data_IF_117629290042
#
_entry.id   IF_117629290042
#
_cell.length_a   1.000
_cell.length_b   1.000
_cell.length_c   1.000
_cell.angle_alpha   90.00
_cell.angle_beta   90.00
_cell.angle_gamma   90.00
#
_symmetry.space_group_name_H-M   'P 1'
#
loop_
_entity.id
_entity.type
_entity.pdbx_description
1 polymer ?
#
# COMPACT_ATOMS: atom_id res chain seq x y z
N UNK A 1 -42.49 19.90 49.52
CA UNK A 1 -42.51 20.41 47.86
C UNK A 1 -40.96 21.65 47.43
N UNK A 2 -41.20 22.81 48.46
CA UNK A 2 -40.24 23.40 48.33
C UNK A 2 -39.01 23.79 48.59
N UNK A 3 -38.58 23.12 49.42
CA UNK A 3 -37.27 22.61 50.22
C UNK A 3 -36.92 21.45 49.05
N UNK A 4 -37.52 20.53 48.80
CA UNK A 4 -37.22 19.81 47.43
C UNK A 4 -36.98 20.12 46.05
N UNK A 5 -37.50 21.12 45.78
CA UNK A 5 -37.59 21.93 44.59
C UNK A 5 -35.87 22.59 44.01
N UNK A 6 -35.82 23.46 45.87
CA UNK A 6 -34.35 24.23 46.18
C UNK A 6 -33.18 23.18 46.02
N UNK A 7 -33.57 22.16 46.62
CA UNK A 7 -32.11 20.90 46.50
C UNK A 7 -32.09 20.36 45.13
N UNK A 8 -33.27 20.23 44.57
CA UNK A 8 -33.07 19.76 42.92
C UNK A 8 -31.91 21.16 41.94
N UNK A 9 -32.45 22.22 42.57
CA UNK A 9 -32.01 23.36 41.76
C UNK A 9 -30.40 23.49 42.29
N UNK A 10 -30.07 23.21 43.54
CA UNK A 10 -28.98 23.21 44.13
C UNK A 10 -28.12 22.42 42.93
N UNK A 11 -28.54 21.21 43.44
CA UNK A 11 -27.57 19.87 42.54
C UNK A 11 -27.58 20.03 40.96
N UNK A 12 -28.66 20.44 39.86
CA UNK A 12 -28.63 20.59 38.55
C UNK A 12 -27.40 22.06 38.35
N UNK A 13 -27.51 22.87 39.49
CA UNK A 13 -26.11 23.93 39.10
C UNK A 13 -25.21 23.36 39.41
N UNK A 14 -24.83 22.26 40.23
CA UNK A 14 -23.48 21.46 40.97
C UNK A 14 -23.13 20.42 39.81
N UNK A 15 -24.17 19.56 39.20
CA UNK A 15 -23.81 18.97 38.01
C UNK A 15 -23.11 19.76 36.59
N UNK A 16 -24.12 20.90 36.36
CA UNK A 16 -23.70 22.02 35.27
C UNK A 16 -22.78 22.76 35.56
N UNK A 17 -22.13 23.02 36.46
CA UNK A 17 -20.43 23.81 36.79
C UNK A 17 -19.56 22.97 36.91
N UNK A 18 -20.18 20.86 37.27
CA UNK A 18 -18.84 20.25 36.95
C UNK A 18 -18.49 19.43 35.59
N UNK A 19 -19.79 19.81 34.50
CA UNK A 19 -20.09 19.35 33.37
C UNK A 19 -19.11 20.39 32.70
N UNK A 20 -19.39 21.79 33.05
CA UNK A 20 -18.36 22.55 32.56
C UNK A 20 -16.65 22.67 32.94
N UNK A 21 -16.63 22.41 34.36
CA UNK A 21 -15.23 22.37 34.37
C UNK A 21 -14.41 21.28 33.47
N UNK A 22 -15.22 19.82 33.55
CA UNK A 22 -14.53 18.90 33.35
C UNK A 22 -14.17 18.93 31.48
N UNK A 23 -15.44 19.58 31.18
CA UNK A 23 -15.23 20.07 29.57
C UNK A 23 -13.58 21.15 29.13
N UNK A 24 -14.06 22.36 30.52
CA UNK A 24 -12.64 23.09 30.53
C UNK A 24 -11.42 22.58 30.73
N UNK A 25 -10.99 21.58 31.56
CA UNK A 25 -9.86 21.03 31.47
C UNK A 25 -9.55 19.85 30.92
N UNK A 26 -10.60 19.25 29.90
CA UNK A 26 -10.77 18.23 28.90
C UNK A 26 -9.95 18.93 27.56
N UNK A 27 -10.14 20.27 26.68
CA UNK A 27 -10.14 21.18 26.31
C UNK A 27 -8.37 21.45 26.34
N UNK A 28 -8.20 22.04 27.45
CA UNK A 28 -6.98 22.26 28.08
C UNK A 28 -5.63 20.98 27.68
N UNK A 29 -6.21 19.90 28.36
CA UNK A 29 -4.96 18.63 28.65
C UNK A 29 -5.19 18.43 26.98
N UNK A 30 -5.71 18.53 25.85
CA UNK A 30 -5.82 18.61 24.67
C UNK A 30 -5.08 19.53 23.78
N UNK A 31 -5.53 20.40 24.07
CA UNK A 31 -4.75 21.71 23.59
C UNK A 31 -3.17 21.96 24.00
N UNK A 32 -2.60 21.21 24.83
CA UNK A 32 -1.61 21.06 25.11
C UNK A 32 -0.55 19.72 25.10
N UNK A 33 -1.36 18.65 24.45
CA UNK A 33 -1.32 17.06 24.01
C UNK A 33 -0.47 17.31 22.99
N UNK A 34 0.70 16.64 23.34
CA UNK A 34 2.29 16.46 21.94
C UNK A 34 2.43 15.05 21.77
N UNK A 35 2.80 14.96 20.54
CA UNK A 35 3.55 13.44 19.90
C UNK A 35 4.35 12.85 20.76
N UNK A 36 4.11 11.75 21.44
CA UNK A 36 5.68 11.48 21.76
C UNK A 36 5.93 10.41 21.22
N UNK A 37 5.62 9.54 20.33
CA UNK A 37 5.51 8.25 19.68
C UNK A 37 5.17 8.27 18.07
N UNK A 38 6.09 7.15 17.34
CA UNK A 38 5.33 7.13 15.45
C UNK A 38 5.14 5.59 15.92
N UNK A 39 4.31 4.95 15.13
CA UNK A 39 4.35 3.72 15.43
C UNK A 39 3.37 3.47 14.57
N UNK A 40 4.78 2.57 13.12
CA UNK A 40 4.50 2.30 12.10
C UNK A 40 4.35 0.66 11.99
N UNK A 41 2.99 0.71 10.90
CA UNK A 41 2.45 -0.48 10.73
C UNK A 41 2.44 -1.03 9.33
N UNK A 42 3.22 -1.14 8.43
CA UNK A 42 3.11 -2.03 7.19
C UNK A 42 2.56 -3.49 6.99
N UNK A 43 1.62 -3.38 5.82
CA UNK A 43 0.71 -4.83 5.68
C UNK A 43 1.53 -4.92 4.61
N UNK A 44 1.88 -6.49 4.56
CA UNK A 44 2.15 -6.42 3.16
C UNK A 44 1.75 -8.18 2.56
N UNK A 45 0.83 -7.77 1.45
CA UNK A 45 -0.01 -8.45 1.01
C UNK A 45 0.83 -9.46 0.16
N UNK A 46 0.57 -10.69 0.26
CA UNK A 46 0.79 -12.15 -0.53
C UNK A 46 2.80 -12.06 0.25
N UNK A 47 2.99 -11.76 1.07
CA UNK A 47 4.42 -11.74 1.81
C UNK A 47 5.36 -11.02 0.57
N UNK A 48 4.86 -10.35 -0.15
CA UNK A 48 5.83 -9.04 -0.73
C UNK A 48 6.29 -8.12 -0.23
N UNK A 49 7.81 -7.96 0.07
CA UNK A 49 8.41 -6.79 1.19
C UNK A 49 8.84 -5.67 0.14
N UNK A 50 8.12 -4.76 -0.13
CA UNK A 50 8.70 -3.44 -1.29
C UNK A 50 8.81 -2.37 -0.28
N UNK A 51 8.04 -2.00 0.38
CA UNK A 51 8.30 -1.15 1.12
C UNK A 51 9.29 -0.98 2.80
N UNK A 52 9.92 -0.11 2.49
CA UNK A 52 11.01 -0.12 3.87
C UNK A 52 11.46 1.17 4.06
N UNK A 53 11.28 1.04 5.40
CA UNK A 53 11.41 2.10 6.39
C UNK A 53 12.33 3.18 6.07
N UNK A 54 13.16 2.75 5.86
CA UNK A 54 14.67 4.12 5.13
C UNK A 54 13.83 4.98 4.00
N UNK A 55 12.82 4.47 3.29
CA UNK A 55 12.46 5.17 2.15
C UNK A 55 10.87 6.36 3.09
N UNK A 56 10.50 5.62 4.19
CA UNK A 56 9.44 6.00 4.87
C UNK A 56 9.92 7.66 5.71
N UNK A 57 10.67 7.08 6.36
CA UNK A 57 11.33 8.07 7.60
C UNK A 57 11.99 9.53 6.91
N UNK A 58 12.69 9.64 5.51
CA UNK A 58 12.76 11.43 5.10
C UNK A 58 11.47 12.01 5.17
N UNK A 59 10.46 11.31 4.44
CA UNK A 59 8.99 11.92 4.27
C UNK A 59 8.41 12.39 5.62
N UNK A 60 8.52 11.21 6.84
CA UNK A 60 7.87 11.38 8.49
C UNK A 60 8.52 12.61 8.84
N UNK A 61 9.44 12.47 8.97
CA UNK A 61 10.55 13.57 9.54
C UNK A 61 10.47 14.96 8.73
N UNK A 62 10.32 15.23 7.63
CA UNK A 62 10.65 16.29 7.20
C UNK A 62 9.08 17.06 7.53
N UNK A 63 8.04 16.46 7.13
CA UNK A 63 6.51 16.32 7.80
C UNK A 63 6.75 17.28 9.29
N UNK A 64 7.03 16.12 10.16
CA UNK A 64 7.07 16.45 11.50
C UNK A 64 8.21 17.68 11.86
N UNK A 65 9.20 18.26 11.12
CA UNK A 65 9.87 19.54 11.28
C UNK A 65 9.46 20.21 10.63
N UNK A 66 8.30 20.30 9.66
CA UNK A 66 7.64 21.39 9.02
C UNK A 66 6.44 21.38 9.87
N UNK A 67 5.68 20.77 10.40
CA UNK A 67 4.55 20.91 11.34
C UNK A 67 5.03 21.24 13.03
N UNK A 68 6.35 21.30 13.49
CA UNK A 68 6.91 22.07 14.63
C UNK A 68 6.32 21.73 15.79
N UNK A 69 6.23 22.63 16.57
CA UNK A 69 5.40 22.72 18.05
C UNK A 69 3.99 22.54 18.28
N UNK A 70 3.40 22.26 16.79
CA UNK A 70 1.84 21.87 16.53
C UNK A 70 0.86 20.77 17.08
N UNK A 71 0.21 21.15 18.09
CA UNK A 71 -0.43 20.29 19.12
C UNK A 71 -0.95 19.15 18.39
N UNK A 72 -1.22 17.84 19.15
CA UNK A 72 -1.73 16.43 18.80
C UNK A 72 -3.11 16.62 17.35
N UNK A 73 -3.68 17.98 18.12
CA UNK A 73 -4.82 18.07 17.51
C UNK A 73 -5.03 18.82 16.26
N UNK A 74 -3.76 19.55 15.94
CA UNK A 74 -4.38 20.38 15.06
C UNK A 74 -3.31 19.72 13.76
N UNK A 75 -2.41 19.06 13.88
CA UNK A 75 -1.26 18.35 13.13
C UNK A 75 -1.93 17.67 11.87
N UNK A 76 -2.03 18.04 10.69
CA UNK A 76 -2.75 17.70 9.37
C UNK A 76 -2.37 16.43 8.97
N UNK A 77 -2.92 15.26 9.56
CA UNK A 77 -2.64 13.62 9.41
C UNK A 77 -2.85 13.22 7.79
N UNK A 78 -3.86 14.18 7.32
CA UNK A 78 -4.07 13.83 5.75
C UNK A 78 -3.39 14.32 5.05
N UNK A 79 -2.39 15.38 5.25
CA UNK A 79 -1.06 15.51 4.53
C UNK A 79 -0.08 15.00 4.52
N UNK A 80 -0.03 14.17 5.83
CA UNK A 80 0.98 13.08 5.87
C UNK A 80 0.97 11.98 5.53
N UNK A 81 -0.70 11.36 5.33
CA UNK A 81 -1.47 10.30 4.23
C UNK A 81 -1.22 10.58 2.43
N UNK A 82 -1.91 11.58 2.47
CA UNK A 82 -1.31 12.15 0.74
C UNK A 82 0.30 11.96 0.46
N UNK A 83 1.09 12.04 1.60
CA UNK A 83 2.60 12.23 1.41
C UNK A 83 3.34 10.80 1.07
N UNK A 84 2.78 9.97 1.65
CA UNK A 84 3.34 8.38 1.84
C UNK A 84 2.33 7.51 1.07
N UNK A 85 0.99 8.06 0.24
CA UNK A 85 0.60 7.66 -0.13
C UNK A 85 1.51 8.15 -2.02
N UNK A 86 1.88 8.92 -2.17
CA UNK A 86 2.46 9.38 -3.28
C UNK A 86 3.73 8.50 -3.10
N UNK A 87 4.15 8.25 -2.47
CA UNK A 87 5.54 7.08 -2.72
C UNK A 87 5.05 5.75 -3.65
N UNK A 88 5.48 5.10 -4.27
CA UNK A 88 5.74 4.37 -5.34
C UNK A 88 5.35 2.97 -4.88
N UNK A 89 5.42 2.63 -3.91
CA UNK A 89 5.58 1.41 -3.55
C UNK A 89 4.23 1.20 -2.55
N UNK A 90 3.81 2.77 -1.85
CA UNK A 90 2.23 2.61 -1.20
C UNK A 90 1.29 2.80 -2.27
N UNK A 91 0.48 1.60 -1.42
CA UNK A 91 -0.92 1.32 -2.36
C UNK A 91 -2.37 1.95 -1.37
N UNK A 92 -2.00 2.26 -0.16
CA UNK A 92 -2.76 3.00 0.84
C UNK A 92 -2.06 3.19 1.96
N UNK A 93 -1.91 4.70 1.90
CA UNK A 93 -1.89 4.85 3.54
C UNK A 93 -3.06 5.20 4.95
N UNK A 94 -3.06 5.29 5.90
CA UNK A 94 -3.48 5.55 7.05
C UNK A 94 -3.03 6.32 8.13
N UNK A 95 -3.10 7.49 8.48
CA UNK A 95 -2.33 8.33 9.47
C UNK A 95 -3.32 8.88 10.07
N UNK A 96 -3.58 8.35 11.52
CA UNK A 96 -4.23 8.98 12.82
C UNK A 96 -3.59 8.75 13.96
N UNK A 97 -4.15 9.94 14.79
CA UNK A 97 -3.33 10.21 16.34
C UNK A 97 -4.58 9.07 16.89
N UNK A 98 -3.81 8.69 17.84
CA UNK A 98 -4.57 8.57 19.33
C UNK A 98 -4.66 8.73 20.16
N UNK A 99 -5.34 8.15 21.40
CA UNK A 99 -5.65 9.00 22.60
C UNK A 99 -4.08 8.83 23.88
N UNK A 100 -3.66 7.91 23.51
CA UNK A 100 -2.21 7.33 24.19
C UNK A 100 -1.27 8.60 23.79
N UNK A 101 -1.22 9.55 23.04
CA UNK A 101 -0.32 10.59 22.19
C UNK A 101 0.30 9.99 21.47
N UNK A 102 0.04 9.29 20.02
CA UNK A 102 0.75 7.85 19.46
C UNK A 102 0.29 8.55 18.05
N UNK A 103 1.40 8.57 17.04
CA UNK A 103 1.30 8.98 15.38
C UNK A 103 1.22 7.35 14.74
N UNK A 104 -0.40 7.04 14.77
CA UNK A 104 -0.30 5.64 13.70
C UNK A 104 -0.45 5.88 12.65
N UNK A 105 0.68 5.25 11.62
CA UNK A 105 0.81 5.24 10.62
C UNK A 105 0.39 3.60 10.11
N UNK A 106 -0.82 3.32 9.67
CA UNK A 106 -0.51 1.96 8.23
C UNK A 106 -0.20 2.37 7.45
N UNK A 107 0.33 1.21 6.83
CA UNK A 107 0.50 1.44 5.16
C UNK A 107 -0.09 -0.08 4.71
N UNK A 108 -0.42 -0.12 3.32
CA UNK A 108 -0.49 -1.76 2.45
C UNK A 108 0.52 -1.18 1.01
N UNK A 109 1.43 -2.21 1.38
CA UNK A 109 2.02 -2.00 -0.04
C UNK A 109 1.55 -2.51 -1.00
N UNK A 110 2.11 -2.09 -2.23
CA UNK A 110 1.57 -2.60 -3.44
C UNK A 110 1.57 -4.15 -3.87
N UNK A 111 1.12 -4.72 -4.38
CA UNK A 111 1.36 -6.03 -4.86
C UNK A 111 1.89 -6.23 -6.23
N UNK A 112 2.71 -7.58 -6.86
CA UNK A 112 3.50 -7.06 -8.01
C UNK A 112 2.82 -8.56 -8.59
N UNK A 113 2.64 -8.63 -9.77
CA UNK A 113 2.41 -9.65 -10.51
C UNK A 113 4.03 -10.54 -11.08
N UNK A 114 4.29 -9.96 -11.79
CA UNK A 114 5.54 -10.15 -12.37
C UNK A 114 7.28 -9.65 -12.47
N UNK A 115 8.71 -10.31 -12.27
CA UNK A 115 9.41 -9.18 -12.34
C UNK A 115 9.43 -9.00 -14.06
N UNK A 116 10.17 -8.15 -14.56
CA UNK A 116 10.20 -7.65 -16.04
C UNK A 116 11.70 -7.53 -16.09
N UNK A 117 12.29 -7.64 -17.09
CA UNK A 117 13.73 -7.66 -17.18
C UNK A 117 13.84 -6.58 -18.50
N UNK A 118 14.64 -5.21 -18.17
CA UNK A 118 14.44 -4.48 -19.70
C UNK A 118 16.40 -3.90 -19.19
N UNK A 119 16.92 -5.05 -20.39
CA UNK A 119 17.99 -5.09 -20.57
C UNK A 119 18.73 -5.62 -19.39
N UNK A 120 20.10 -4.86 -18.59
CA UNK A 120 20.51 -5.42 -17.31
C UNK A 120 19.28 -4.74 -15.81
N UNK A 121 18.30 -3.73 -16.53
CA UNK A 121 17.39 -3.61 -15.29
C UNK A 121 16.36 -3.85 -15.16
N UNK A 122 16.21 -4.39 -13.75
CA UNK A 122 14.57 -4.91 -13.48
C UNK A 122 14.03 -4.38 -12.86
N UNK A 123 12.38 -4.54 -13.62
CA UNK A 123 11.29 -3.38 -13.24
C UNK A 123 10.22 -4.82 -12.49
N UNK A 124 9.44 -4.11 -11.79
CA UNK A 124 7.88 -4.79 -11.20
C UNK A 124 7.02 -4.25 -11.71
N UNK A 125 6.32 -5.35 -12.11
CA UNK A 125 4.97 -5.01 -12.82
C UNK A 125 3.90 -4.96 -11.50
N UNK A 126 2.95 -4.20 -11.28
CA UNK A 126 1.86 -4.42 -10.40
C UNK A 126 0.91 -4.52 -10.71
N UNK A 127 -0.04 -5.09 -9.80
CA UNK A 127 -1.16 -5.69 -10.08
C UNK A 127 -2.08 -4.86 -11.16
N UNK A 128 -2.03 -3.68 -11.41
CA UNK A 128 -2.28 -2.65 -11.86
C UNK A 128 -1.97 -2.49 -12.54
N UNK A 129 -0.77 -3.41 -13.65
CA UNK A 129 -0.18 -2.57 -14.79
C UNK A 129 0.99 -1.66 -14.80
N UNK A 130 1.18 -0.83 -13.35
CA UNK A 130 2.33 -0.08 -13.38
C UNK A 130 3.43 -0.49 -13.38
N UNK A 131 4.86 -0.03 -14.04
CA UNK A 131 5.96 -0.75 -13.93
C UNK A 131 6.73 0.57 -13.46
N UNK A 132 7.18 -0.32 -12.15
CA UNK A 132 8.27 0.54 -11.39
C UNK A 132 9.57 -0.55 -11.13
N UNK A 133 10.51 0.43 -10.79
CA UNK A 133 11.65 0.26 -10.67
C UNK A 133 12.03 -1.28 -9.81
N UNK A 134 12.40 -1.87 -9.62
CA UNK A 134 12.82 -3.01 -8.62
C UNK A 134 13.61 -2.20 -7.60
N UNK A 135 13.38 -2.51 -6.08
CA UNK A 135 14.29 -1.79 -5.06
C UNK A 135 15.08 -2.94 -5.04
N UNK A 136 16.28 -3.19 -4.47
CA UNK A 136 17.43 -3.83 -4.38
C UNK A 136 17.43 -4.82 -3.70
N UNK A 137 16.19 -4.79 -2.33
CA UNK A 137 16.23 -5.51 -0.89
C UNK A 137 15.01 -6.22 -1.13
N UNK A 138 14.30 -5.75 -2.19
CA UNK A 138 12.84 -6.54 -2.80
C UNK A 138 13.14 -7.96 -2.63
N UNK A 139 12.59 -8.65 -1.57
CA UNK A 139 11.97 -10.03 -1.76
C UNK A 139 10.50 -10.22 -2.43
N UNK A 140 10.70 -11.10 -3.82
CA UNK A 140 9.03 -11.28 -4.47
C UNK A 140 9.71 -12.65 -5.03
N UNK A 141 8.61 -13.42 -5.01
CA UNK A 141 8.38 -14.53 -5.62
C UNK A 141 6.84 -14.87 -6.72
N UNK A 142 7.31 -14.32 -7.79
CA UNK A 142 6.51 -14.20 -9.39
C UNK A 142 7.15 -14.32 -10.29
N UNK A 143 6.57 -14.67 -11.50
CA UNK A 143 6.90 -14.93 -12.43
C UNK A 143 8.43 -13.52 -13.32
N UNK A 144 8.93 -14.53 -14.35
CA UNK A 144 10.12 -13.28 -14.51
C UNK A 144 9.59 -13.19 -16.13
N UNK A 145 9.61 -12.05 -16.46
CA UNK A 145 9.30 -11.34 -18.01
C UNK A 145 10.63 -10.92 -18.77
N UNK A 146 10.83 -11.65 -19.95
CA UNK A 146 11.91 -11.03 -20.78
C UNK A 146 11.53 -10.49 -21.94
N UNK A 147 12.19 -10.33 -23.03
CA UNK A 147 12.08 -9.94 -24.21
C UNK A 147 11.14 -8.18 -23.92
N UNK A 148 11.17 -7.84 -23.05
CA UNK A 148 10.68 -5.95 -23.13
C UNK A 148 11.35 -5.38 -23.27
N UNK A 149 11.20 -4.21 -24.36
CA UNK A 149 12.15 -3.21 -24.19
C UNK A 149 11.96 -1.51 -23.24
N UNK A 150 10.92 -1.41 -23.10
CA UNK A 150 10.56 -0.38 -21.91
C UNK A 150 9.30 -0.56 -21.67
N UNK A 151 8.90 0.41 -20.69
CA UNK A 151 7.72 0.89 -19.92
C UNK A 151 6.54 0.71 -20.53
N UNK A 152 6.20 0.87 -21.65
CA UNK A 152 4.96 0.05 -22.17
C UNK A 152 4.75 -0.87 -22.63
N UNK A 153 5.97 -1.40 -22.74
CA UNK A 153 5.85 -2.76 -23.27
C UNK A 153 5.87 -3.98 -22.33
N UNK A 154 6.37 -2.98 -21.29
CA UNK A 154 6.34 -3.61 -19.23
C UNK A 154 4.88 -3.73 -19.14
N UNK A 155 4.19 -2.68 -19.32
CA UNK A 155 2.36 -2.34 -18.74
C UNK A 155 1.98 -3.61 -19.85
N UNK A 156 2.28 -3.39 -21.37
CA UNK A 156 1.35 -3.80 -22.00
C UNK A 156 1.49 -6.21 -21.62
N UNK A 157 2.70 -5.77 -21.62
CA UNK A 157 2.86 -7.93 -20.77
C UNK A 157 2.33 -8.04 -19.64
N UNK A 158 2.20 -7.03 -19.05
CA UNK A 158 1.12 -7.35 -17.85
C UNK A 158 -0.28 -7.37 -18.13
N UNK A 159 -0.82 -6.90 -19.18
CA UNK A 159 -2.31 -7.23 -19.52
C UNK A 159 -2.33 -8.58 -20.44
N UNK A 160 -1.08 -8.66 -21.19
CA UNK A 160 -0.84 -10.14 -21.75
C UNK A 160 -1.08 -11.10 -20.60
N UNK A 161 -0.30 -11.03 -19.53
CA UNK A 161 -0.56 -12.01 -18.05
C UNK A 161 -1.44 -12.40 -17.59
N UNK A 162 -2.23 -11.16 -17.50
CA UNK A 162 -3.96 -11.34 -17.21
C UNK A 162 -4.69 -12.35 -17.83
N UNK A 163 -4.53 -12.03 -19.41
CA UNK A 163 -5.09 -12.61 -20.33
C UNK A 163 -4.49 -14.35 -19.79
N UNK A 164 -3.52 -14.53 -19.73
CA UNK A 164 -2.89 -15.93 -19.63
C UNK A 164 -3.58 -16.52 -18.48
N UNK A 165 -3.55 -15.55 -17.14
CA UNK A 165 -4.59 -16.25 -15.80
C UNK A 165 -5.71 -16.41 -16.28
N UNK A 166 -6.39 -15.68 -16.39
CA UNK A 166 -7.99 -15.60 -16.77
C UNK A 166 -7.83 -17.28 -17.65
N UNK A 167 -7.18 -17.67 -18.75
CA UNK A 167 -7.63 -18.77 -19.09
C UNK A 167 -7.29 -19.72 -18.11
N UNK A 168 -7.27 -20.15 -16.84
CA UNK A 168 -7.17 -21.04 -15.58
C UNK A 168 -5.86 -22.12 -16.16
N UNK A 169 -5.31 -21.74 -16.97
CA UNK A 169 -4.22 -22.84 -17.65
C UNK A 169 -2.84 -22.92 -16.53
N UNK A 170 -2.65 -21.11 -16.49
CA UNK A 170 -1.27 -20.93 -16.05
C UNK A 170 -2.00 -19.88 -14.52
N UNK A 171 -0.99 -19.55 -13.41
CA UNK A 171 -1.53 -19.06 -12.51
C UNK A 171 -0.38 -17.99 -11.68
N UNK A 172 -0.21 -17.94 -10.63
CA UNK A 172 1.80 -17.06 -10.15
C UNK A 172 1.85 -18.25 -9.75
N UNK A 173 1.60 -19.31 -9.05
CA UNK A 173 2.33 -20.41 -8.63
C UNK A 173 3.14 -21.60 -9.71
N UNK A 174 2.36 -21.15 -10.98
CA UNK A 174 3.14 -22.61 -11.97
C UNK A 174 3.47 -21.74 -12.84
N UNK A 175 3.66 -20.67 -12.95
CA UNK A 175 4.57 -19.95 -14.06
C UNK A 175 5.79 -19.41 -13.72
N UNK A 176 6.92 -20.27 -14.30
CA UNK A 176 7.95 -19.21 -13.48
C UNK A 176 8.42 -18.52 -14.62
N UNK A 177 8.64 -18.16 -16.28
CA UNK A 177 9.07 -17.33 -17.24
C UNK A 177 7.66 -17.05 -18.26
N UNK A 178 7.78 -16.03 -18.76
CA UNK A 178 7.29 -15.16 -20.03
C UNK A 178 8.16 -14.39 -20.60
N UNK A 179 8.60 -14.89 -21.57
CA UNK A 179 9.45 -14.84 -22.14
C UNK A 179 8.61 -13.93 -24.13
N UNK A 180 8.75 -12.37 -24.22
CA UNK A 180 7.89 -12.24 -25.34
C UNK A 180 8.73 -11.69 -26.64
N UNK A 181 8.07 -12.27 -27.77
CA UNK A 181 9.20 -12.25 -28.92
C UNK A 181 8.12 -11.46 -29.91
N UNK A 182 8.65 -11.19 -31.17
CA UNK A 182 7.62 -10.58 -31.99
C UNK A 182 6.47 -10.87 -32.53
N UNK A 183 6.63 -12.48 -32.69
CA UNK A 183 4.93 -13.02 -33.21
C UNK A 183 4.74 -14.02 -32.15
N UNK A 184 5.44 -14.46 -31.18
CA UNK A 184 5.02 -15.66 -29.89
C UNK A 184 5.54 -15.21 -29.19
N UNK A 185 4.65 -15.80 -27.80
CA UNK A 185 5.36 -15.58 -26.26
C UNK A 185 5.95 -17.36 -26.17
N UNK A 186 7.03 -17.18 -25.44
CA UNK A 186 7.27 -18.49 -24.97
C UNK A 186 7.15 -18.32 -23.55
N UNK A 187 6.10 -19.51 -22.75
CA UNK A 187 5.90 -19.71 -21.47
C UNK A 187 6.66 -20.86 -20.46
N UNK A 188 7.39 -20.83 -19.81
CA UNK A 188 7.82 -21.78 -19.12
C UNK A 188 7.15 -22.33 -17.46
N UNK A 189 6.61 -23.07 -17.80
CA UNK A 189 6.11 -23.09 -16.19
C UNK A 189 7.19 -23.92 -15.34
N UNK A 190 6.31 -23.71 -13.92
CA UNK A 190 7.02 -23.85 -12.52
C UNK A 190 7.45 -25.65 -12.50
N UNK A 191 8.27 -25.95 -12.19
CA UNK A 191 8.59 -27.39 -12.06
C UNK A 191 8.71 -28.45 -13.38
N UNK A 192 8.93 -27.62 -14.17
CA UNK A 192 8.76 -28.36 -15.84
C UNK A 192 9.88 -28.10 -16.86
N UNK A 193 10.50 -28.63 -17.36
CA UNK A 193 11.72 -28.57 -17.95
C UNK A 193 10.90 -28.09 -19.73
N UNK A 194 10.08 -27.88 -20.29
CA UNK A 194 9.79 -27.80 -21.26
C UNK A 194 8.95 -26.13 -21.22
N UNK A 195 9.07 -25.50 -22.75
CA UNK A 195 8.72 -24.36 -23.32
C UNK A 195 7.33 -24.38 -24.04
N UNK A 196 6.40 -23.94 -23.38
CA UNK A 196 4.91 -23.74 -24.57
C UNK A 196 4.93 -22.65 -25.05
N UNK A 197 4.71 -22.60 -26.62
CA UNK A 197 5.00 -21.49 -27.55
C UNK A 197 3.61 -21.38 -28.00
N UNK A 198 3.41 -20.18 -27.64
CA UNK A 198 2.02 -19.52 -27.90
C UNK A 198 2.03 -18.53 -28.70
N UNK A 199 1.13 -18.02 -29.65
CA UNK A 199 0.95 -16.45 -30.77
C UNK A 199 0.53 -15.68 -29.47
N UNK A 200 0.69 -14.60 -29.51
CA UNK A 200 0.85 -13.10 -29.08
C UNK A 200 -0.07 -12.43 -29.33
N UNK A 201 -0.77 -12.69 -30.14
CA UNK A 201 -2.14 -12.13 -31.30
C UNK A 201 -3.20 -12.53 -31.12
N UNK A 202 -4.57 -11.99 -31.32
CA UNK A 202 -5.79 -12.80 -31.05
C UNK A 202 -5.81 -14.27 -30.75
N UNK A 203 -5.65 -14.90 -31.36
CA UNK A 203 -4.76 -16.48 -31.26
C UNK A 203 -4.61 -16.94 -29.84
N UNK A 204 -3.68 -16.31 -29.05
CA UNK A 204 -3.72 -16.76 -27.37
C UNK A 204 -4.73 -17.77 -27.19
N UNK A 205 -5.95 -16.92 -27.04
CA UNK A 205 -6.45 -17.71 -26.30
C UNK A 205 -7.15 -19.05 -26.41
N UNK A 206 -6.85 -19.01 -27.82
CA UNK A 206 -7.48 -20.33 -28.43
C UNK A 206 -6.33 -21.54 -28.90
N UNK A 207 -4.85 -21.18 -28.09
CA UNK A 207 -4.04 -21.84 -28.03
C UNK A 207 -3.73 -21.79 -26.73
N UNK A 208 -4.18 -21.23 -25.74
CA UNK A 208 -3.99 -21.42 -24.30
C UNK A 208 -5.68 -22.47 -23.77
N UNK A 209 -6.44 -22.77 -24.66
CA UNK A 209 -7.55 -23.64 -24.57
C UNK A 209 -7.11 -25.19 -24.93
N UNK A 210 -6.33 -25.07 -25.81
CA UNK A 210 -5.55 -26.80 -26.30
C UNK A 210 -4.82 -27.13 -25.49
N UNK A 211 -4.37 -26.29 -24.25
CA UNK A 211 -3.46 -27.02 -23.27
C UNK A 211 -4.13 -27.03 -21.89
N UNK A 212 -5.15 -26.86 -21.83
CA UNK A 212 -6.23 -27.19 -20.86
C UNK A 212 -6.64 -28.76 -20.52
#
# INVERSE_FOLDING_TARGET
MRKQRIFGVIVAILLLASALSIRYLSMIHWDGAQFNAIDISIQFPDNQTLVFNSNLQPVINTFLKEQGDSNALKVNAFLLETSLEALPYVADAQVYWNMDQRLKITLVSKQVKAIVMMGSTTFLVTTENEVLKKPAEAIVDVPVITGVKDSSEGADVGVTLDRIYLSKVFNADNLAQLDRRKDHLAIVPKGYNHTVLVNSDKRLKDDLKKLA
#
